data_IF_926053704544
#
_entry.id   IF_926053704544
#
_cell.length_a   1.000
_cell.length_b   1.000
_cell.length_c   1.000
_cell.angle_alpha   90.00
_cell.angle_beta   90.00
_cell.angle_gamma   90.00
#
_symmetry.space_group_name_H-M   'P 1'
#
loop_
_entity.id
_entity.type
_entity.pdbx_description
1 polymer ?
#
# COMPACT_ATOMS: atom_id res chain seq x y z
N UNK A 1 -31.82 86.60 -64.62
CA UNK A 1 -31.44 88.06 -63.90
C UNK A 1 -31.91 87.32 -62.78
N UNK A 2 -30.49 87.61 -61.97
CA UNK A 2 -30.26 87.83 -60.43
C UNK A 2 -30.82 86.92 -59.54
N UNK A 3 -30.19 86.35 -58.32
CA UNK A 3 -29.00 86.68 -57.67
C UNK A 3 -29.22 85.59 -56.62
N UNK A 4 -27.48 85.39 -55.96
CA UNK A 4 -27.50 84.28 -55.57
C UNK A 4 -27.85 84.83 -53.63
N UNK A 5 -27.83 83.75 -52.53
CA UNK A 5 -28.07 83.62 -50.98
C UNK A 5 -27.13 82.62 -50.77
N UNK A 6 -25.88 82.69 -50.16
CA UNK A 6 -25.33 81.89 -49.30
C UNK A 6 -25.49 81.88 -48.16
N UNK A 7 -25.83 80.38 -47.69
CA UNK A 7 -26.28 80.18 -46.08
C UNK A 7 -25.60 79.19 -45.65
N UNK A 8 -23.95 79.59 -44.91
CA UNK A 8 -23.78 78.68 -44.51
C UNK A 8 -24.42 77.78 -42.85
N UNK A 9 -24.49 77.04 -43.07
CA UNK A 9 -24.65 75.74 -41.98
C UNK A 9 -23.85 75.14 -41.48
N UNK A 10 -23.23 75.51 -40.00
CA UNK A 10 -21.98 75.46 -39.24
C UNK A 10 -22.43 73.65 -38.62
N UNK A 11 -21.67 73.05 -39.24
CA UNK A 11 -21.45 71.28 -38.42
C UNK A 11 -21.03 71.56 -37.42
N UNK A 12 -21.69 70.83 -36.39
CA UNK A 12 -21.38 70.44 -34.72
C UNK A 12 -21.64 69.42 -34.77
N UNK A 13 -19.95 68.89 -34.73
CA UNK A 13 -18.91 67.72 -34.72
C UNK A 13 -19.81 67.14 -32.90
N UNK A 14 -20.54 66.18 -32.63
CA UNK A 14 -21.29 65.89 -31.60
C UNK A 14 -19.64 64.73 -31.35
N UNK A 15 -18.99 65.04 -30.75
CA UNK A 15 -17.69 63.75 -29.76
C UNK A 15 -18.78 62.98 -29.22
N UNK A 16 -18.86 61.63 -29.35
CA UNK A 16 -19.14 60.44 -28.81
C UNK A 16 -18.04 59.83 -28.07
N UNK A 17 -17.83 60.28 -26.68
CA UNK A 17 -16.60 59.89 -26.03
C UNK A 17 -17.73 57.96 -25.58
N UNK A 18 -16.19 57.43 -26.42
CA UNK A 18 -16.91 56.09 -25.77
C UNK A 18 -15.91 55.76 -24.50
N UNK A 19 -16.65 55.72 -23.42
CA UNK A 19 -16.33 55.19 -22.11
C UNK A 19 -15.89 53.87 -22.16
N UNK A 20 -14.49 53.68 -22.82
CA UNK A 20 -14.61 51.84 -22.00
C UNK A 20 -13.99 51.60 -20.99
N UNK A 21 -15.39 51.08 -20.30
CA UNK A 21 -15.13 49.91 -18.83
C UNK A 21 -14.18 49.23 -19.12
N UNK A 22 -12.84 49.41 -19.16
CA UNK A 22 -11.64 48.09 -18.30
C UNK A 22 -12.34 47.28 -17.62
N UNK A 23 -12.76 45.57 -16.89
CA UNK A 23 -13.42 44.99 -16.56
C UNK A 23 -11.63 44.27 -15.89
N UNK A 24 -10.85 45.00 -15.19
CA UNK A 24 -9.73 43.91 -14.80
C UNK A 24 -10.33 42.72 -13.98
N UNK A 25 -10.55 41.74 -14.21
CA UNK A 25 -10.24 40.33 -13.93
C UNK A 25 -9.65 40.06 -12.84
N UNK A 26 -9.54 40.17 -11.55
CA UNK A 26 -8.58 39.42 -11.09
C UNK A 26 -8.08 38.21 -11.11
N UNK A 27 -6.88 38.03 -10.96
CA UNK A 27 -6.42 36.64 -11.22
C UNK A 27 -6.21 36.19 -10.12
N UNK A 28 -7.47 35.06 -9.33
CA UNK A 28 -6.74 34.94 -7.74
C UNK A 28 -6.09 33.93 -7.97
N UNK A 29 -4.55 33.41 -7.80
CA UNK A 29 -4.22 32.10 -8.12
C UNK A 29 -4.43 31.21 -7.44
N UNK A 30 -5.57 30.55 -7.53
CA UNK A 30 -5.77 29.08 -6.94
C UNK A 30 -4.68 28.58 -5.89
N UNK A 31 -4.12 28.40 -5.20
CA UNK A 31 -2.60 27.80 -4.35
C UNK A 31 -3.71 26.13 -4.37
N UNK A 32 -3.20 25.45 -5.36
CA UNK A 32 -3.24 24.26 -5.57
C UNK A 32 -2.16 23.72 -4.17
N UNK A 33 -2.99 23.12 -3.29
CA UNK A 33 -2.05 22.47 -2.12
C UNK A 33 -1.35 21.17 -2.34
N UNK A 34 -0.51 21.47 -2.11
CA UNK A 34 0.55 20.33 -2.51
C UNK A 34 0.21 19.41 -1.38
N UNK A 35 0.01 18.17 -1.92
CA UNK A 35 -0.19 17.12 -0.68
C UNK A 35 1.04 17.05 -0.10
N UNK A 36 0.84 17.97 1.17
CA UNK A 36 2.23 17.75 2.30
C UNK A 36 2.60 16.05 2.44
N UNK A 37 3.59 15.26 2.11
CA UNK A 37 3.90 13.85 2.96
C UNK A 37 3.93 14.25 3.99
N UNK A 38 3.25 13.23 4.71
CA UNK A 38 3.06 13.19 6.19
C UNK A 38 4.07 12.92 6.62
N UNK A 39 4.65 14.10 7.62
CA UNK A 39 5.63 13.40 8.43
C UNK A 39 6.15 12.54 8.92
N UNK A 40 6.18 11.31 8.45
CA UNK A 40 6.70 10.04 8.28
C UNK A 40 6.99 9.21 7.56
N UNK A 41 8.00 8.53 7.40
CA UNK A 41 8.41 7.94 6.09
C UNK A 41 7.12 6.69 5.58
N UNK A 42 7.16 6.38 4.71
CA UNK A 42 6.27 5.58 3.55
C UNK A 42 6.94 3.82 4.10
N UNK A 43 5.98 2.90 4.74
CA UNK A 43 6.16 1.79 5.09
C UNK A 43 5.49 0.69 3.54
N UNK A 44 6.45 0.31 3.09
CA UNK A 44 6.37 -0.39 2.00
C UNK A 44 6.83 -1.41 2.18
N UNK A 45 5.68 -2.64 1.35
CA UNK A 45 6.50 -3.98 1.51
C UNK A 45 6.53 -5.01 -0.28
N UNK A 46 7.05 -5.51 -0.69
CA UNK A 46 7.02 -6.06 -1.73
C UNK A 46 7.05 -7.48 -1.95
N UNK A 47 5.95 -8.30 -2.71
CA UNK A 47 5.64 -9.59 -2.64
C UNK A 47 5.68 -10.13 -4.04
N UNK A 48 6.02 -11.41 -3.84
CA UNK A 48 5.43 -12.45 -4.43
C UNK A 48 5.34 -13.69 -4.17
N UNK A 49 4.16 -14.12 -5.05
CA UNK A 49 3.04 -15.47 -4.06
C UNK A 49 3.94 -16.15 -5.17
N UNK A 50 3.98 -17.48 -4.24
CA UNK A 50 5.10 -18.65 -4.98
C UNK A 50 3.87 -19.19 -5.49
N UNK A 51 2.43 -19.87 -5.38
CA UNK A 51 1.55 -20.31 -5.86
C UNK A 51 0.79 -19.47 -6.88
N UNK A 52 0.47 -18.45 -6.66
CA UNK A 52 -0.26 -17.73 -7.91
C UNK A 52 0.93 -17.10 -9.23
N UNK A 53 2.11 -17.11 -8.45
CA UNK A 53 2.95 -15.64 -9.61
C UNK A 53 2.75 -14.53 -9.77
N UNK A 54 1.69 -14.20 -8.52
CA UNK A 54 1.39 -12.64 -8.54
C UNK A 54 2.69 -11.91 -8.40
N UNK A 55 2.68 -10.91 -8.22
CA UNK A 55 3.45 -9.82 -7.37
C UNK A 55 2.71 -8.31 -7.06
N UNK A 56 3.02 -8.36 -5.80
CA UNK A 56 2.67 -6.72 -5.10
C UNK A 56 3.21 -6.25 -4.42
N UNK A 57 3.83 -4.64 -4.89
CA UNK A 57 4.57 -3.42 -4.42
C UNK A 57 3.30 -2.87 -3.82
N UNK A 58 3.34 -2.17 -2.85
CA UNK A 58 2.51 -1.63 -2.13
C UNK A 58 3.13 -0.89 -0.23
N UNK A 59 2.72 0.30 -0.46
CA UNK A 59 2.71 1.30 0.63
C UNK A 59 1.23 0.94 1.80
N UNK A 60 2.02 0.30 2.66
CA UNK A 60 0.67 0.12 3.90
C UNK A 60 0.37 0.76 5.12
N UNK A 61 1.71 1.46 5.57
CA UNK A 61 1.44 2.65 6.10
C UNK A 61 2.31 4.02 5.58
N UNK A 62 1.50 5.21 6.28
CA UNK A 62 2.34 6.40 5.91
C UNK A 62 2.57 7.02 7.50
N UNK A 63 3.88 6.95 8.15
CA UNK A 63 3.83 7.92 9.31
C UNK A 63 3.21 6.52 10.39
N UNK A 64 2.44 7.02 11.42
CA UNK A 64 1.60 6.05 12.15
C UNK A 64 0.11 6.08 11.74
N UNK A 65 -0.04 6.13 10.30
CA UNK A 65 -1.31 5.90 9.61
C UNK A 65 -1.59 4.93 8.73
N UNK A 66 -1.98 3.40 9.17
CA UNK A 66 -2.33 2.41 7.98
C UNK A 66 -2.94 3.35 7.16
N UNK A 67 -3.19 2.34 5.29
CA UNK A 67 -3.97 2.96 4.92
C UNK A 67 -4.98 1.78 4.06
N UNK A 68 -5.91 2.14 4.44
CA UNK A 68 -7.21 1.36 4.48
C UNK A 68 -7.34 0.35 3.44
N UNK A 69 -7.06 1.04 2.42
CA UNK A 69 -7.32 0.77 0.72
C UNK A 69 -6.36 -0.57 0.24
N UNK A 70 -4.91 -0.06 1.08
CA UNK A 70 -3.79 -1.20 1.09
C UNK A 70 -4.24 -2.15 1.84
N UNK A 71 -4.64 -2.23 3.03
CA UNK A 71 -4.96 -3.21 3.97
C UNK A 71 -6.09 -3.99 2.90
N UNK A 72 -7.14 -3.77 2.30
CA UNK A 72 -7.99 -4.36 1.43
C UNK A 72 -6.99 -5.00 0.80
N UNK A 73 -6.16 -4.72 -0.28
CA UNK A 73 -5.44 -5.10 -1.13
C UNK A 73 -4.32 -5.80 -0.95
N UNK A 74 -3.78 -6.23 0.78
CA UNK A 74 -3.47 -7.19 0.99
C UNK A 74 -3.83 -8.26 1.80
N UNK A 75 -5.18 -7.97 2.03
CA UNK A 75 -5.96 -8.95 2.60
C UNK A 75 -6.46 -9.84 1.36
N UNK A 76 -6.79 -9.58 0.47
CA UNK A 76 -7.21 -9.60 -1.39
C UNK A 76 -6.04 -10.69 -1.79
N UNK A 77 -4.98 -10.15 -1.27
CA UNK A 77 -3.35 -10.78 -2.50
C UNK A 77 -3.24 -12.05 -0.88
N UNK A 78 -3.32 -11.99 0.08
CA UNK A 78 -2.56 -13.15 1.39
C UNK A 78 -3.73 -13.98 1.05
N UNK A 79 -4.66 -13.49 0.58
CA UNK A 79 -6.09 -14.91 0.60
C UNK A 79 -5.72 -16.64 0.60
N UNK A 80 -6.62 -17.00 0.89
CA UNK A 80 -6.23 -18.90 0.26
C UNK A 80 -6.31 -18.91 -0.89
N UNK A 81 -5.40 -19.15 -1.63
CA UNK A 81 -5.20 -19.14 -3.01
C UNK A 81 -6.04 -21.21 -4.12
N UNK A 82 -6.41 -21.52 -2.66
CA UNK A 82 -6.93 -22.86 -2.70
C UNK A 82 -8.48 -22.71 -3.03
N UNK A 83 -9.17 -21.79 -1.73
CA UNK A 83 -10.30 -21.67 -2.13
C UNK A 83 -10.59 -20.43 -2.33
N UNK A 84 -10.05 -19.30 -2.48
CA UNK A 84 -10.56 -17.84 -2.80
C UNK A 84 -10.78 -17.34 -1.90
N UNK A 85 -11.00 -17.86 -0.13
CA UNK A 85 -11.53 -17.13 0.74
C UNK A 85 -10.47 -15.85 1.34
N UNK A 86 -11.36 -14.95 1.67
CA UNK A 86 -9.61 -13.66 2.28
C UNK A 86 -10.66 -13.13 3.66
N UNK A 87 -9.50 -13.64 4.58
CA UNK A 87 -9.77 -13.11 5.57
C UNK A 87 -8.83 -11.50 5.72
N UNK A 88 -9.23 -10.54 6.69
CA UNK A 88 -8.88 -9.76 7.46
C UNK A 88 -7.36 -9.87 8.50
N UNK A 89 -6.47 -9.37 7.73
CA UNK A 89 -5.12 -9.65 8.19
C UNK A 89 -4.88 -8.34 9.49
N UNK A 90 -4.26 -8.64 10.55
CA UNK A 90 -4.15 -7.49 11.64
C UNK A 90 -2.53 -6.80 11.27
N UNK A 91 -2.41 -5.59 10.67
CA UNK A 91 -1.66 -5.17 10.49
C UNK A 91 -0.41 -4.94 11.17
N UNK A 92 0.09 -5.43 12.48
CA UNK A 92 0.87 -5.50 13.04
C UNK A 92 1.77 -6.88 11.84
N UNK A 93 1.35 -7.74 11.50
CA UNK A 93 1.70 -8.45 10.49
C UNK A 93 2.70 -8.13 9.78
N UNK A 94 2.03 -6.49 8.67
CA UNK A 94 2.71 -6.09 7.92
C UNK A 94 3.90 -4.93 8.39
N UNK A 95 3.97 -4.97 9.74
CA UNK A 95 5.19 -3.86 10.31
C UNK A 95 6.00 -5.16 11.30
N UNK A 96 5.77 -6.33 10.71
CA UNK A 96 6.86 -7.47 11.29
C UNK A 96 7.17 -7.47 10.63
N UNK A 97 6.84 -7.94 8.82
CA UNK A 97 7.85 -8.03 7.83
C UNK A 97 8.63 -6.85 7.67
N UNK A 98 8.24 -6.08 8.12
CA UNK A 98 8.51 -4.83 7.38
C UNK A 98 10.09 -4.40 8.32
N UNK A 99 9.58 -4.57 9.78
CA UNK A 99 11.10 -4.33 10.48
C UNK A 99 11.86 -5.64 10.78
N UNK A 100 11.33 -7.04 10.04
CA UNK A 100 12.65 -7.85 9.66
C UNK A 100 13.12 -7.92 8.14
N UNK A 101 12.45 -6.49 7.28
CA UNK A 101 13.14 -6.72 5.97
C UNK A 101 14.84 -5.53 6.78
N UNK A 102 14.47 -4.81 7.14
CA UNK A 102 15.26 -3.37 8.15
C UNK A 102 16.30 -4.47 9.06
N UNK A 103 15.95 -5.58 9.14
CA UNK A 103 16.95 -6.10 10.53
C UNK A 103 17.61 -7.10 9.66
N UNK A 104 17.31 -7.45 8.56
CA UNK A 104 18.18 -7.89 7.31
C UNK A 104 18.82 -7.25 6.70
N UNK A 105 18.97 -5.99 6.65
CA UNK A 105 19.33 -5.27 5.75
C UNK A 105 18.99 -4.92 4.20
N UNK A 106 17.61 -5.58 4.11
CA UNK A 106 17.04 -5.66 3.16
C UNK A 106 15.41 -4.54 2.93
N UNK A 107 15.63 -3.66 3.78
CA UNK A 107 14.04 -3.29 3.50
C UNK A 107 13.38 -2.93 2.60
N UNK A 108 13.82 -3.28 1.54
CA UNK A 108 13.34 -3.01 0.01
C UNK A 108 13.21 -4.53 -0.89
N UNK A 109 13.64 -5.59 0.14
CA UNK A 109 13.49 -6.64 0.00
C UNK A 109 12.22 -7.09 -0.89
N UNK A 110 12.30 -8.00 -1.87
CA UNK A 110 11.34 -9.07 -1.98
C UNK A 110 11.15 -9.36 -1.37
N UNK A 111 9.53 -10.35 -0.67
CA UNK A 111 9.19 -11.29 0.01
C UNK A 111 8.40 -12.65 -0.49
N UNK A 112 9.06 -13.32 -0.73
CA UNK A 112 8.18 -14.93 -1.08
C UNK A 112 7.38 -15.31 -0.13
N UNK A 113 5.70 -15.12 -0.52
CA UNK A 113 4.73 -15.91 0.01
C UNK A 113 4.54 -17.48 0.12
N UNK A 114 4.98 -18.16 0.45
CA UNK A 114 4.54 -18.98 1.17
C UNK A 114 2.99 -20.08 1.12
N UNK A 115 2.96 -19.44 2.23
CA UNK A 115 1.25 -19.63 3.37
C UNK A 115 1.12 -17.99 3.38
N UNK A 116 0.28 -17.27 3.25
CA UNK A 116 -0.61 -16.18 3.63
C UNK A 116 -1.93 -16.81 4.50
N UNK A 117 -3.20 -16.24 4.50
CA UNK A 117 -4.62 -17.10 4.75
C UNK A 117 -4.95 -18.41 4.99
N UNK A 118 -4.67 -19.02 5.21
CA UNK A 118 -5.71 -20.58 5.27
C UNK A 118 -6.76 -20.73 6.22
N UNK A 119 -7.43 -21.08 5.07
CA UNK A 119 -9.48 -21.34 5.59
C UNK A 119 -9.51 -22.24 6.17
N UNK A 120 -10.26 -22.23 7.22
CA UNK A 120 -10.83 -24.36 7.75
C UNK A 120 -10.70 -24.87 7.06
N UNK A 121 -11.41 -24.94 5.86
CA UNK A 121 -11.22 -25.65 5.24
C UNK A 121 -9.84 -26.43 4.76
N UNK A 122 -8.93 -25.53 3.74
CA UNK A 122 -7.42 -26.19 3.66
C UNK A 122 -6.83 -26.38 4.76
N UNK A 123 -6.81 -25.74 6.02
CA UNK A 123 -6.47 -26.20 7.39
C UNK A 123 -6.66 -27.70 7.56
N UNK A 124 -7.84 -27.89 7.24
CA UNK A 124 -8.07 -29.76 7.80
C UNK A 124 -7.61 -30.40 6.44
N UNK A 125 -7.52 -30.04 5.27
CA UNK A 125 -7.24 -30.71 4.23
C UNK A 125 -5.65 -31.01 4.60
N UNK A 126 -4.81 -29.89 4.86
CA UNK A 126 -3.52 -30.26 4.95
C UNK A 126 -3.19 -31.28 5.94
N UNK A 127 -4.42 -30.89 7.13
CA UNK A 127 -4.19 -31.74 8.35
C UNK A 127 -4.24 -33.58 8.37
N UNK A 128 -4.98 -33.71 7.21
CA UNK A 128 -5.61 -34.83 6.25
C UNK A 128 -4.39 -35.20 5.80
N UNK A 129 -3.34 -34.94 5.48
CA UNK A 129 -2.39 -35.18 4.08
C UNK A 129 -0.66 -34.82 5.24
N UNK A 130 -0.57 -34.01 5.85
CA UNK A 130 0.55 -33.65 6.67
C UNK A 130 0.74 -33.62 7.93
N UNK A 131 1.86 -34.58 8.15
CA UNK A 131 2.68 -34.02 9.97
C UNK A 131 2.61 -32.71 10.51
N UNK A 132 2.08 -32.11 11.23
CA UNK A 132 2.56 -30.84 11.92
C UNK A 132 1.76 -29.92 11.70
N UNK A 133 0.52 -29.76 10.92
CA UNK A 133 -0.31 -28.92 10.83
C UNK A 133 -1.25 -28.48 11.90
N UNK A 134 -0.98 -27.62 12.84
CA UNK A 134 -1.99 -27.14 13.77
C UNK A 134 -3.15 -27.61 14.03
N UNK A 135 -4.17 -27.55 14.79
CA UNK A 135 -5.45 -27.99 14.78
C UNK A 135 -6.22 -26.35 15.16
N UNK A 136 -5.59 -25.47 15.41
CA UNK A 136 -5.52 -23.91 16.00
C UNK A 136 -4.21 -23.08 15.22
N UNK A 137 -4.14 -23.24 13.91
CA UNK A 137 -2.92 -22.43 13.41
C UNK A 137 -3.39 -20.77 13.01
N UNK A 138 -2.40 -20.23 13.47
CA UNK A 138 -2.18 -18.25 13.18
C UNK A 138 -2.95 -18.07 11.60
N UNK A 139 -2.34 -18.71 11.12
CA UNK A 139 -3.00 -18.44 9.26
C UNK A 139 -4.35 -19.26 9.21
N UNK A 140 -5.24 -19.34 9.81
CA UNK A 140 -6.78 -19.48 9.97
C UNK A 140 -7.47 -17.83 10.44
N UNK A 141 -6.99 -17.41 11.39
CA UNK A 141 -6.73 -16.32 11.98
C UNK A 141 -5.94 -14.60 11.02
N UNK A 142 -5.40 -14.79 10.26
CA UNK A 142 -4.82 -13.85 9.38
C UNK A 142 -3.81 -13.78 10.49
N UNK A 143 -2.98 -13.95 11.20
CA UNK A 143 -2.08 -13.51 12.16
C UNK A 143 -0.64 -13.84 11.98
N UNK A 144 -0.91 -15.14 11.20
CA UNK A 144 0.38 -15.29 10.12
C UNK A 144 1.07 -15.64 9.15
N UNK A 145 2.24 -15.92 8.88
CA UNK A 145 2.67 -15.75 7.25
C UNK A 145 3.63 -16.92 7.04
N UNK A 146 3.93 -17.64 5.90
CA UNK A 146 4.51 -18.21 6.01
C UNK A 146 5.48 -17.75 4.56
N UNK A 147 7.16 -17.55 4.66
CA UNK A 147 8.03 -16.85 4.29
C UNK A 147 9.35 -17.55 3.69
N UNK A 148 9.56 -16.67 2.60
CA UNK A 148 10.98 -16.71 2.62
C UNK A 148 11.46 -15.05 1.66
N UNK A 149 13.28 -14.82 1.47
CA UNK A 149 13.69 -13.67 1.17
C UNK A 149 14.60 -14.01 0.85
N UNK A 150 14.30 -13.78 -0.98
CA UNK A 150 15.38 -14.40 -2.06
C UNK A 150 16.97 -13.85 -1.62
N UNK A 151 17.91 -14.36 -1.96
CA UNK A 151 19.06 -13.59 -1.54
C UNK A 151 19.41 -14.13 0.13
N UNK A 152 18.16 -14.30 1.28
CA UNK A 152 18.59 -14.25 2.52
C UNK A 152 18.43 -15.99 2.63
N UNK A 153 19.45 -16.00 3.31
CA UNK A 153 19.60 -17.71 4.06
C UNK A 153 18.46 -18.29 4.61
N UNK A 154 18.11 -18.99 4.89
CA UNK A 154 16.60 -19.90 5.88
C UNK A 154 16.66 -19.08 7.26
N UNK A 155 18.14 -19.48 7.14
CA UNK A 155 18.75 -19.82 9.17
C UNK A 155 18.90 -18.06 9.38
N UNK A 156 19.48 -17.22 8.55
CA UNK A 156 19.25 -16.02 8.92
C UNK A 156 18.12 -15.33 9.17
N UNK A 157 17.28 -15.52 7.81
CA UNK A 157 15.91 -15.14 8.05
C UNK A 157 15.27 -15.22 9.47
N UNK A 158 15.32 -16.69 9.89
CA UNK A 158 14.98 -17.33 11.22
C UNK A 158 15.41 -16.25 12.68
N UNK A 159 16.98 -16.15 12.29
CA UNK A 159 17.98 -15.42 13.47
C UNK A 159 16.85 -14.08 13.45
N UNK A 160 17.04 -13.36 12.42
CA UNK A 160 16.44 -12.22 12.33
C UNK A 160 15.05 -12.07 12.96
N UNK A 161 14.28 -13.14 12.75
CA UNK A 161 12.57 -13.07 13.05
C UNK A 161 12.81 -13.40 14.73
N UNK A 162 13.68 -14.04 15.39
CA UNK A 162 13.70 -14.42 16.24
C UNK A 162 13.87 -13.31 17.13
N UNK A 163 15.15 -12.31 16.95
CA UNK A 163 15.86 -11.25 17.28
C UNK A 163 14.64 -10.65 17.84
N UNK A 164 13.34 -10.44 16.89
CA UNK A 164 12.83 -9.01 16.95
C UNK A 164 11.73 -9.63 18.04
N UNK A 165 11.23 -10.74 18.49
CA UNK A 165 10.64 -10.51 20.12
C UNK A 165 9.37 -10.71 19.48
N UNK A 166 8.78 -10.73 18.42
CA UNK A 166 7.16 -9.91 18.28
C UNK A 166 6.78 -10.92 18.19
N UNK A 167 6.78 -12.60 18.39
CA UNK A 167 5.88 -13.47 18.02
C UNK A 167 6.26 -14.92 18.69
N UNK A 168 5.47 -15.42 17.32
CA UNK A 168 6.02 -17.40 16.91
C UNK A 168 6.92 -17.14 15.79
N UNK A 169 7.57 -18.16 15.69
CA UNK A 169 8.99 -18.14 14.72
C UNK A 169 9.03 -19.82 14.43
N UNK A 170 8.61 -20.38 13.57
CA UNK A 170 8.78 -21.78 12.68
C UNK A 170 9.98 -21.81 11.72
N UNK A 171 10.66 -22.48 12.09
CA UNK A 171 11.88 -22.93 11.58
C UNK A 171 11.41 -24.32 10.38
N UNK A 172 11.89 -24.07 9.43
CA UNK A 172 11.36 -25.09 7.96
C UNK A 172 12.37 -25.25 6.93
N UNK A 173 13.46 -26.00 7.50
CA UNK A 173 14.68 -25.40 6.11
C UNK A 173 14.71 -26.44 5.04
N UNK A 174 13.85 -28.05 5.50
CA UNK A 174 13.81 -28.77 4.25
C UNK A 174 12.81 -27.72 3.32
N UNK A 175 12.12 -27.23 3.53
CA UNK A 175 11.01 -26.73 2.44
C UNK A 175 11.12 -25.21 2.21
N UNK A 176 12.88 -24.54 2.88
CA UNK A 176 12.93 -23.57 2.93
C UNK A 176 11.95 -22.27 3.01
N UNK A 177 11.53 -22.52 4.04
CA UNK A 177 10.79 -21.13 4.91
C UNK A 177 10.93 -20.91 5.75
N UNK A 178 10.48 -19.59 6.68
CA UNK A 178 10.54 -19.23 8.15
C UNK A 178 9.09 -18.96 8.20
N UNK A 179 8.13 -19.21 9.22
CA UNK A 179 6.84 -19.19 9.58
C UNK A 179 6.98 -18.25 10.57
N UNK A 180 6.27 -16.70 10.49
CA UNK A 180 6.35 -15.51 11.62
C UNK A 180 4.82 -15.42 11.97
N UNK A 181 4.47 -15.03 13.05
CA UNK A 181 3.38 -14.65 13.42
C UNK A 181 3.39 -13.90 14.86
N UNK A 182 2.21 -13.00 14.77
CA UNK A 182 1.96 -11.99 16.02
C UNK A 182 1.14 -12.46 17.27
N UNK A 183 1.60 -13.76 17.29
CA UNK A 183 1.24 -14.31 18.63
C UNK A 183 2.07 -14.47 19.58
N UNK A 184 1.90 -15.21 20.94
CA UNK A 184 2.71 -15.06 21.92
C UNK A 184 4.43 -15.74 21.37
N UNK A 185 5.18 -15.05 21.88
CA UNK A 185 7.12 -15.28 21.60
C UNK A 185 6.97 -17.12 21.75
N UNK A 186 7.63 -17.29 20.74
CA UNK A 186 8.11 -18.94 21.03
C UNK A 186 8.73 -19.47 19.37
N UNK A 187 8.97 -20.70 19.55
CA UNK A 187 9.77 -20.73 18.13
C UNK A 187 9.96 -22.67 18.04
N UNK A 188 9.83 -23.13 17.25
CA UNK A 188 9.71 -24.89 16.83
C UNK A 188 10.81 -25.05 15.77
#
# INVERSE_FOLDING_TARGET
MNYASNGSLSKRRVFLARLCASIAVAFVPVRVATPTSPAGGEFRLRFFHTHTGKRLDIVYRQGNTYLPESLLRLDEYLGDHRTGEVHHYDPRVFDLLHDLGDNLGHPEGEIDVICGYRSPKTNEFLRAHDHGVAVHSLHMEALAIDIRMPGVKTADLRDAALALHRGGVGYYPKSDFVHVDIGRVRRW
#
